data_IF_226083789497
#
_entry.id   IF_226083789497
#
_cell.length_a   1.000
_cell.length_b   1.000
_cell.length_c   1.000
_cell.angle_alpha   90.00
_cell.angle_beta   90.00
_cell.angle_gamma   90.00
#
_symmetry.space_group_name_H-M   'P 1'
#
loop_
_entity.id
_entity.type
_entity.pdbx_description
1 polymer ?
#
# COMPACT_ATOMS: atom_id res chain seq x y z
N UNK A 1 -4.82 1.10 12.21
CA UNK A 1 -3.93 1.19 12.10
C UNK A 1 -3.11 2.62 11.73
N UNK A 2 -1.85 2.90 12.15
CA UNK A 2 -1.29 3.78 12.64
C UNK A 2 -0.03 4.12 11.38
N UNK A 3 -0.02 5.85 10.57
CA UNK A 3 0.95 5.99 9.75
C UNK A 3 1.74 7.04 10.09
N UNK A 4 2.92 6.59 9.92
CA UNK A 4 4.35 7.19 10.17
C UNK A 4 5.14 7.51 9.13
N UNK A 5 5.82 8.86 9.41
CA UNK A 5 7.24 8.98 8.23
C UNK A 5 8.55 9.56 8.66
N UNK A 6 9.48 9.16 7.89
CA UNK A 6 10.64 9.61 7.76
C UNK A 6 10.87 10.56 6.86
N UNK A 7 11.40 12.14 7.12
CA UNK A 7 11.70 13.05 6.05
C UNK A 7 12.56 12.58 5.60
N UNK A 8 13.28 12.75 4.02
CA UNK A 8 14.60 12.68 3.71
C UNK A 8 15.70 13.91 3.99
N UNK A 9 17.00 13.76 3.98
CA UNK A 9 17.92 12.52 3.68
C UNK A 9 17.02 11.85 5.25
N UNK A 10 17.06 10.25 4.95
CA UNK A 10 17.43 9.35 5.93
C UNK A 10 18.37 9.58 6.86
N UNK A 11 17.63 9.41 8.31
CA UNK A 11 18.85 9.20 9.33
C UNK A 11 18.24 8.69 10.53
N UNK A 12 18.91 8.07 11.70
CA UNK A 12 18.38 7.36 13.14
C UNK A 12 17.70 8.51 13.90
N UNK A 13 16.40 8.51 14.43
CA UNK A 13 15.98 9.43 15.20
C UNK A 13 14.30 9.26 14.96
N UNK A 14 13.20 9.71 15.49
CA UNK A 14 11.92 9.31 15.78
C UNK A 14 11.72 9.69 14.35
N UNK A 15 10.41 8.69 14.79
CA UNK A 15 9.40 8.63 12.98
C UNK A 15 8.25 10.09 13.59
N UNK A 16 7.40 10.49 12.41
CA UNK A 16 6.84 11.44 12.95
C UNK A 16 5.31 11.36 12.43
N UNK A 17 4.66 10.77 13.50
CA UNK A 17 3.03 10.30 13.63
C UNK A 17 2.19 11.08 12.56
N UNK A 18 1.21 10.61 11.64
CA UNK A 18 0.98 11.65 10.52
C UNK A 18 -0.77 11.22 11.03
N UNK A 19 -1.95 11.52 10.55
CA UNK A 19 -2.91 11.71 10.85
C UNK A 19 -3.48 10.41 10.64
N UNK A 20 -4.61 9.60 11.14
CA UNK A 20 -4.66 8.35 10.53
C UNK A 20 -4.90 8.22 9.28
N UNK A 21 -4.82 7.45 8.82
CA UNK A 21 -5.29 7.10 6.87
C UNK A 21 -6.70 6.60 7.09
N UNK A 22 -7.85 6.61 6.11
CA UNK A 22 -9.09 5.99 5.69
C UNK A 22 -8.54 4.74 5.64
N UNK A 23 -8.39 3.81 5.92
CA UNK A 23 -8.00 2.36 6.02
C UNK A 23 -9.19 1.57 6.24
N UNK A 24 -10.14 0.69 5.99
CA UNK A 24 -10.98 0.28 6.40
C UNK A 24 -11.00 -1.04 7.07
N UNK A 25 -9.51 -1.24 6.89
CA UNK A 25 -9.27 -3.21 7.70
C UNK A 25 -8.39 -3.31 8.97
N UNK A 26 -8.47 -3.67 10.30
CA UNK A 26 -8.26 -3.76 11.33
C UNK A 26 -6.18 -3.79 11.32
N UNK A 27 -6.15 -4.33 10.55
CA UNK A 27 -4.88 -4.84 9.82
C UNK A 27 -4.29 -4.76 8.41
N UNK A 28 -3.36 -3.43 8.60
CA UNK A 28 -2.19 -3.66 7.61
C UNK A 28 -0.87 -4.54 7.37
N UNK A 29 -0.41 -5.45 6.49
CA UNK A 29 0.40 -6.11 6.40
C UNK A 29 1.46 -5.88 5.43
N UNK A 30 1.08 -5.08 4.06
CA UNK A 30 1.82 -5.08 3.55
C UNK A 30 0.95 -3.48 2.16
N UNK A 31 2.41 -2.76 1.61
CA UNK A 31 1.61 -1.52 1.19
C UNK A 31 2.88 -1.41 -0.04
N UNK A 32 2.53 -0.35 -0.89
CA UNK A 32 3.57 0.35 -1.82
C UNK A 32 2.86 1.73 -2.11
N UNK A 33 3.59 2.30 -2.44
CA UNK A 33 3.62 3.64 -3.45
C UNK A 33 4.41 3.44 -5.08
N UNK A 34 3.46 3.85 -6.17
CA UNK A 34 3.92 3.50 -7.27
C UNK A 34 5.17 4.57 -7.89
N UNK A 35 5.82 3.97 -9.02
CA UNK A 35 6.93 4.56 -8.75
C UNK A 35 7.29 6.22 -9.56
N UNK A 36 5.56 6.48 -10.30
CA UNK A 36 5.10 7.83 -10.30
C UNK A 36 5.06 8.24 -9.06
N UNK A 37 4.75 7.73 -7.50
CA UNK A 37 4.23 8.28 -7.07
C UNK A 37 2.36 9.13 -6.49
N UNK A 38 2.31 8.32 -7.78
CA UNK A 38 0.76 8.68 -7.77
C UNK A 38 -0.36 7.65 -7.33
N UNK A 39 -0.23 6.74 -7.23
CA UNK A 39 -1.14 5.75 -6.13
C UNK A 39 -0.27 4.68 -5.39
N UNK A 40 -1.54 4.90 -4.23
CA UNK A 40 -0.44 4.23 -2.95
C UNK A 40 -1.62 3.45 -2.89
N UNK A 41 -1.21 2.03 -2.88
CA UNK A 41 -1.92 1.07 -2.28
C UNK A 41 -1.03 0.21 -1.02
N UNK A 42 -2.45 -0.21 -0.12
CA UNK A 42 -1.75 -0.65 1.27
C UNK A 42 -2.82 -2.29 1.55
N UNK A 43 -2.57 -3.48 2.00
CA UNK A 43 -3.13 -4.45 2.12
C UNK A 43 -3.28 -5.07 4.01
N UNK A 44 -4.63 -5.60 4.05
CA UNK A 44 -4.69 -6.60 4.93
C UNK A 44 -4.55 -8.05 4.24
N UNK A 45 -4.84 -8.89 5.44
CA UNK A 45 -5.08 -10.27 4.89
C UNK A 45 -6.02 -10.72 3.99
N UNK A 46 -7.63 -9.99 4.20
CA UNK A 46 -8.11 -10.16 3.33
C UNK A 46 -8.28 -9.55 2.39
N UNK A 47 -8.22 -8.01 2.33
CA UNK A 47 -8.62 -6.68 1.44
C UNK A 47 -7.46 -6.10 1.03
N UNK A 48 -8.00 -5.18 0.53
CA UNK A 48 -7.01 -4.09 -0.14
C UNK A 48 -7.73 -3.29 -0.69
N UNK A 49 -6.80 -1.57 -0.70
CA UNK A 49 -7.47 -0.87 -0.70
C UNK A 49 -6.50 0.58 -1.39
N UNK A 50 -6.83 1.44 -2.13
CA UNK A 50 -5.83 2.11 -2.75
C UNK A 50 -6.25 3.70 -2.58
N UNK A 51 -5.28 4.73 -2.79
CA UNK A 51 -5.52 6.13 -2.62
C UNK A 51 -4.58 6.65 -4.29
N UNK A 52 -5.59 7.80 -4.80
CA UNK A 52 -4.52 8.49 -6.00
C UNK A 52 -4.38 9.29 -5.38
N UNK A 53 -3.10 9.85 -5.81
CA UNK A 53 -2.10 11.09 -5.27
C UNK A 53 -1.98 11.92 -5.86
N UNK A 54 -2.76 13.13 -6.22
CA UNK A 54 -2.26 14.32 -6.72
C UNK A 54 -0.73 14.70 -6.27
N UNK A 55 -0.20 15.29 -7.65
CA UNK A 55 1.23 15.82 -7.43
C UNK A 55 1.73 16.81 -6.48
N UNK A 56 0.81 17.49 -5.80
CA UNK A 56 0.90 18.09 -4.77
C UNK A 56 0.92 18.09 -3.36
N UNK A 57 0.18 16.70 -3.34
CA UNK A 57 -0.73 16.38 -2.39
C UNK A 57 0.58 15.49 -1.67
N UNK A 58 0.69 15.40 -0.20
CA UNK A 58 1.15 14.42 0.72
C UNK A 58 0.77 13.40 0.59
N UNK A 59 1.65 11.72 0.72
CA UNK A 59 1.19 10.72 1.37
C UNK A 59 0.00 10.57 2.49
N UNK A 60 0.29 11.20 3.27
CA UNK A 60 -0.64 11.52 4.87
C UNK A 60 -1.72 12.07 3.63
N UNK A 61 -2.03 13.28 3.51
CA UNK A 61 -2.95 13.99 2.71
C UNK A 61 -3.81 13.00 2.00
N UNK A 62 -3.72 12.09 1.31
CA UNK A 62 -3.75 11.30 -0.09
C UNK A 62 -4.59 10.19 0.64
N UNK A 63 -3.77 10.05 1.96
CA UNK A 63 -4.52 8.70 2.81
C UNK A 63 -5.44 9.36 3.73
N UNK A 64 -6.22 10.26 3.77
CA UNK A 64 -7.56 10.79 4.38
C UNK A 64 -8.55 10.49 3.13
N UNK A 65 -8.31 10.32 2.29
CA UNK A 65 -9.80 10.61 1.32
C UNK A 65 -10.11 9.30 1.32
N UNK A 66 -11.52 8.91 0.82
CA UNK A 66 -12.05 7.35 0.39
C UNK A 66 -11.03 6.74 -0.30
N UNK A 67 -10.60 5.47 0.37
CA UNK A 67 -10.07 4.52 -0.56
C UNK A 67 -10.82 3.89 -1.43
N UNK A 68 -10.21 3.10 -2.43
CA UNK A 68 -11.06 2.32 -3.62
C UNK A 68 -11.02 0.82 -3.31
N UNK A 69 -11.49 -0.24 -3.25
CA UNK A 69 -10.84 -1.76 -3.13
C UNK A 69 -10.59 -1.90 -4.48
N UNK A 70 -9.15 -2.58 -4.10
CA UNK A 70 -8.58 -3.17 -5.18
C UNK A 70 -8.56 -4.87 -5.27
N UNK A 71 -8.55 -5.49 -6.54
CA UNK A 71 -8.95 -7.35 -6.75
C UNK A 71 -7.71 -8.06 -5.24
N UNK A 72 -7.76 -8.66 -4.97
CA UNK A 72 -7.13 -9.38 -4.06
C UNK A 72 -7.38 -10.72 -4.35
N UNK A 73 -6.86 -11.42 -4.53
CA UNK A 73 -6.66 -13.31 -4.66
C UNK A 73 -6.87 -13.84 -3.27
N UNK A 74 -7.48 -15.12 -2.61
CA UNK A 74 -7.69 -15.63 -1.76
C UNK A 74 -5.92 -15.79 -1.19
N UNK A 75 -5.58 -15.56 -0.47
CA UNK A 75 -4.37 -16.01 0.24
C UNK A 75 -4.04 -16.39 1.80
N UNK A 76 -3.64 -17.26 2.05
CA UNK A 76 -3.60 -17.75 3.57
C UNK A 76 -3.12 -16.70 4.62
N UNK A 77 -1.99 -16.14 4.52
CA UNK A 77 -1.17 -14.98 4.46
C UNK A 77 -1.06 -13.76 4.01
N UNK A 78 -1.23 -13.34 3.34
CA UNK A 78 -1.23 -12.32 2.62
C UNK A 78 -0.56 -10.77 3.22
N UNK A 79 0.76 -10.81 3.00
CA UNK A 79 1.58 -10.04 3.72
C UNK A 79 2.57 -8.74 2.80
N UNK A 80 2.22 -9.21 1.43
CA UNK A 80 3.35 -8.30 0.52
C UNK A 80 2.46 -8.04 -1.06
N UNK A 81 2.57 -6.70 -0.56
CA UNK A 81 2.21 -5.60 -2.35
C UNK A 81 3.04 -5.17 -2.38
N UNK A 82 3.76 -5.27 -3.87
CA UNK A 82 4.21 -4.23 -4.40
C UNK A 82 3.90 -3.71 -6.19
N UNK A 83 4.14 -2.64 -6.52
CA UNK A 83 3.96 -2.23 -7.71
C UNK A 83 4.81 -2.90 -8.89
N UNK A 84 4.23 -3.05 -10.19
CA UNK A 84 5.10 -2.83 -11.15
C UNK A 84 5.58 -2.14 -11.67
N UNK A 85 7.37 -1.52 -11.78
CA UNK A 85 8.11 -0.56 -12.03
C UNK A 85 7.15 0.52 -13.16
N UNK A 86 7.21 -0.66 -14.53
CA UNK A 86 6.27 0.03 -15.09
C UNK A 86 4.90 0.62 -15.21
N UNK A 87 4.43 0.63 -13.63
CA UNK A 87 3.09 1.67 -13.82
C UNK A 87 1.87 0.39 -14.03
N UNK A 88 2.02 -0.96 -14.74
CA UNK A 88 1.27 -1.95 -15.30
C UNK A 88 0.13 -2.93 -14.31
N UNK A 89 0.52 -2.45 -13.33
CA UNK A 89 -0.24 -3.31 -12.18
C UNK A 89 0.48 -3.81 -10.72
N UNK A 90 -0.11 -4.53 -10.13
CA UNK A 90 0.55 -4.70 -8.80
C UNK A 90 0.95 -6.55 -8.70
N UNK A 91 1.63 -6.63 -7.58
CA UNK A 91 1.35 -8.21 -7.37
C UNK A 91 1.55 -8.12 -5.60
N UNK A 92 0.90 -9.90 -5.48
CA UNK A 92 0.74 -10.00 -4.10
C UNK A 92 1.42 -11.15 -4.06
N UNK A 93 1.42 -11.25 -2.40
CA UNK A 93 1.99 -12.64 -2.30
C UNK A 93 1.44 -12.97 -0.93
N UNK A 94 2.08 -14.56 -0.49
CA UNK A 94 1.48 -14.83 0.87
C UNK A 94 2.84 -15.06 1.73
N UNK A 95 2.55 -14.90 3.06
CA UNK A 95 4.13 -16.05 3.46
C UNK A 95 3.59 -17.56 3.88
N UNK A 96 5.16 -17.84 3.46
CA UNK A 96 4.63 -19.17 3.18
C UNK A 96 5.65 -19.80 2.21
N UNK A 97 5.89 -21.00 2.57
CA UNK A 97 6.82 -21.82 1.17
C UNK A 97 5.68 -21.85 0.21
N UNK A 98 6.03 -22.11 -0.97
CA UNK A 98 5.83 -22.63 -2.17
C UNK A 98 4.46 -21.52 -2.69
N UNK A 99 4.19 -20.30 -1.91
CA UNK A 99 2.90 -19.64 -2.25
C UNK A 99 3.18 -18.97 -4.04
N UNK A 100 2.17 -18.91 -4.37
CA UNK A 100 1.95 -18.51 -5.83
C UNK A 100 2.27 -16.89 -5.59
N UNK A 101 2.61 -16.44 -6.70
CA UNK A 101 3.20 -14.92 -6.71
C UNK A 101 1.83 -14.29 -7.98
N UNK A 102 0.77 -13.61 -7.56
CA UNK A 102 -0.04 -12.98 -7.90
C UNK A 102 0.34 -11.70 -8.78
N UNK A 103 -0.86 -11.50 -10.16
CA UNK A 103 -0.26 -10.66 -10.85
C UNK A 103 -1.41 -10.24 -11.08
N UNK A 104 -1.95 -8.35 -11.02
CA UNK A 104 -2.64 -7.85 -10.99
C UNK A 104 -2.78 -6.79 -12.02
N UNK A 105 -3.45 -7.08 -13.44
CA UNK A 105 -2.95 -5.63 -14.69
C UNK A 105 -3.82 -5.21 -14.43
N UNK A 106 -3.60 -3.83 -14.57
CA UNK A 106 -4.55 -2.58 -15.16
C UNK A 106 -5.15 -3.05 -16.65
N UNK A 107 -6.29 -2.52 -16.70
CA UNK A 107 -7.14 -2.78 -18.20
C UNK A 107 -7.08 -1.33 -18.83
#
# INVERSE_FOLDING_TARGET
TQLFRKPAPISSGELEELPMPSFPSAFATGGDISALGDFIAVRGYGDAFGWLRAPDQSVGEAMQGAPCSLPLASEMQGEALAFHAAGTGYFTLSEGADQPLWWYAYE
#
